data_IF_474810009741
#
_entry.id   IF_474810009741
#
_cell.length_a   1.000
_cell.length_b   1.000
_cell.length_c   1.000
_cell.angle_alpha   90.00
_cell.angle_beta   90.00
_cell.angle_gamma   90.00
#
_symmetry.space_group_name_H-M   'P 1'
#
loop_
_entity.id
_entity.type
_entity.pdbx_description
1 polymer ?
#
# COMPACT_ATOMS: atom_id res chain seq x y z
N UNK A 1 4.15 28.88 -0.97
CA UNK A 1 4.44 27.33 -1.77
C UNK A 1 3.45 26.47 -1.67
N UNK A 2 3.32 25.49 -2.78
CA UNK A 2 2.84 24.17 -3.18
C UNK A 2 3.32 23.06 -2.80
N UNK A 3 3.09 22.31 -2.04
CA UNK A 3 3.79 21.23 -1.47
C UNK A 3 3.41 20.16 -2.01
N UNK A 4 3.56 19.01 -2.44
CA UNK A 4 3.29 17.55 -2.00
C UNK A 4 4.09 17.03 -1.09
N UNK A 5 3.82 16.32 -0.13
CA UNK A 5 4.31 15.27 0.82
C UNK A 5 3.79 13.88 0.85
N UNK A 6 5.16 12.94 0.43
CA UNK A 6 4.53 11.69 -0.12
C UNK A 6 5.43 10.77 0.91
N UNK A 7 4.36 9.99 1.09
CA UNK A 7 4.94 8.85 2.17
C UNK A 7 4.42 7.98 1.06
N UNK A 8 6.03 6.80 0.76
CA UNK A 8 6.53 5.63 -0.16
C UNK A 8 5.28 4.47 0.00
N UNK A 9 4.84 4.05 -0.92
CA UNK A 9 4.82 2.17 -0.92
C UNK A 9 6.16 1.30 -1.12
N UNK A 10 5.82 -0.01 -0.32
CA UNK A 10 5.58 -0.67 0.73
C UNK A 10 6.17 -0.33 2.10
N UNK A 11 5.87 -0.10 3.54
CA UNK A 11 6.49 -0.06 4.46
C UNK A 11 5.46 -1.27 5.66
N UNK A 12 5.54 -1.28 6.53
CA UNK A 12 4.91 -1.92 7.93
C UNK A 12 3.80 -1.63 8.09
N UNK A 13 2.23 -2.18 7.76
CA UNK A 13 1.43 -1.16 8.05
C UNK A 13 1.12 -1.25 9.67
N UNK A 14 1.19 -2.02 10.51
CA UNK A 14 0.65 -1.53 11.98
C UNK A 14 1.44 -0.45 12.95
N UNK A 15 2.57 0.39 11.91
CA UNK A 15 3.25 1.34 12.60
C UNK A 15 3.09 2.94 11.48
N UNK A 16 1.84 3.41 12.34
CA UNK A 16 1.74 4.86 11.51
C UNK A 16 3.27 5.90 11.68
N UNK A 17 3.51 6.31 10.44
CA UNK A 17 4.87 6.93 9.90
C UNK A 17 4.22 8.49 10.05
N UNK A 18 4.85 9.45 11.47
CA UNK A 18 4.50 10.54 12.09
C UNK A 18 5.34 11.56 11.00
N UNK A 19 6.03 11.51 10.48
CA UNK A 19 7.00 12.66 10.07
C UNK A 19 6.53 13.45 8.90
N UNK A 20 5.50 13.06 8.08
CA UNK A 20 4.88 13.44 7.24
C UNK A 20 3.33 14.39 7.65
N UNK A 21 2.76 13.63 8.89
CA UNK A 21 1.98 14.54 9.35
C UNK A 21 2.35 16.02 10.53
N UNK A 22 3.42 15.44 10.87
CA UNK A 22 4.78 16.69 11.70
C UNK A 22 5.27 17.32 10.84
N UNK A 23 5.63 17.61 9.66
CA UNK A 23 6.05 18.14 8.59
C UNK A 23 5.02 19.59 7.47
N UNK A 24 3.89 18.28 7.71
CA UNK A 24 2.77 19.19 7.15
C UNK A 24 2.26 19.99 8.00
N UNK A 25 2.08 19.94 9.27
CA UNK A 25 1.74 21.04 10.58
C UNK A 25 2.86 22.36 10.39
N UNK A 26 3.77 21.50 10.18
CA UNK A 26 4.82 22.80 10.42
C UNK A 26 4.65 23.58 9.11
N UNK A 27 4.61 22.89 7.92
CA UNK A 27 4.90 24.28 6.99
C UNK A 27 3.80 24.77 6.97
N UNK A 28 2.54 24.30 6.95
CA UNK A 28 1.05 25.21 6.81
C UNK A 28 1.04 26.28 8.03
N UNK A 29 1.78 26.17 9.03
CA UNK A 29 2.13 26.97 10.22
C UNK A 29 2.93 28.48 9.70
N UNK A 30 3.91 27.73 8.62
CA UNK A 30 4.18 28.76 7.67
C UNK A 30 3.67 29.33 6.62
N UNK A 31 2.02 29.40 6.29
CA UNK A 31 1.93 29.85 5.02
C UNK A 31 1.74 29.16 3.89
N UNK A 32 2.17 27.63 3.87
CA UNK A 32 2.58 26.91 3.09
C UNK A 32 1.13 26.10 2.24
N UNK A 33 1.13 25.63 1.42
CA UNK A 33 -0.45 25.12 1.03
C UNK A 33 0.53 23.48 0.38
N UNK A 34 0.32 22.85 1.85
CA UNK A 34 0.57 21.24 1.67
C UNK A 34 -0.47 20.30 1.72
N UNK A 35 -0.23 19.47 1.06
CA UNK A 35 -0.98 18.32 0.34
C UNK A 35 -0.31 17.33 1.24
N UNK A 36 -1.27 16.05 1.48
CA UNK A 36 0.05 14.64 1.77
C UNK A 36 -0.94 13.25 1.00
N UNK A 37 0.25 12.75 0.28
CA UNK A 37 -0.50 11.27 0.36
C UNK A 37 0.33 10.39 0.80
N UNK A 38 -0.34 9.76 1.15
CA UNK A 38 0.25 7.92 1.76
C UNK A 38 -0.16 6.67 0.73
N UNK A 39 1.03 6.53 0.05
CA UNK A 39 0.55 5.41 -1.04
C UNK A 39 1.05 4.23 0.18
N UNK A 40 1.74 3.99 1.15
CA UNK A 40 1.57 2.72 1.95
C UNK A 40 -0.20 2.50 2.13
N UNK A 41 -0.60 2.81 2.75
CA UNK A 41 -2.38 2.90 2.87
C UNK A 41 -2.79 2.45 1.72
N UNK A 42 -2.71 3.36 0.38
CA UNK A 42 -3.44 2.86 -0.67
C UNK A 42 -2.95 1.44 -1.11
N UNK A 43 -1.72 1.26 -0.83
CA UNK A 43 -1.29 -0.10 -1.43
C UNK A 43 -1.38 -1.02 -0.57
N UNK A 44 -1.72 -0.93 0.79
CA UNK A 44 -2.54 -1.63 1.36
C UNK A 44 -4.31 -2.10 1.30
N UNK A 45 -4.81 -0.57 0.93
CA UNK A 45 -6.17 -0.85 0.07
C UNK A 45 -6.05 -1.53 -0.90
N UNK A 46 -5.50 -1.62 -2.14
CA UNK A 46 -5.45 -1.94 -3.01
C UNK A 46 -4.73 -3.88 -3.12
N UNK A 47 -3.79 -3.88 -2.08
CA UNK A 47 -3.42 -5.47 -1.67
C UNK A 47 -4.41 -6.39 -0.93
N UNK A 48 -5.38 -5.55 -0.32
CA UNK A 48 -6.32 -6.80 0.53
C UNK A 48 -7.44 -6.09 -0.18
N UNK A 49 -7.86 -5.44 -1.26
CA UNK A 49 -9.33 -5.44 -2.11
C UNK A 49 -9.68 -7.08 -2.38
N UNK A 50 -10.98 -6.88 -2.37
CA UNK A 50 -11.69 -8.22 -3.07
C UNK A 50 -11.17 -8.85 -4.33
N UNK A 51 -11.28 -7.96 -5.39
CA UNK A 51 -10.36 -8.59 -6.41
C UNK A 51 -9.32 -8.68 -7.11
N UNK A 52 -8.80 -8.15 -5.97
CA UNK A 52 -6.99 -8.59 -6.09
C UNK A 52 -6.69 -10.20 -5.46
N UNK A 53 -7.38 -10.17 -3.78
CA UNK A 53 -7.23 -11.25 -3.23
C UNK A 53 -7.90 -12.15 -3.94
N UNK A 54 -9.44 -11.86 -4.60
CA UNK A 54 -9.94 -12.98 -5.94
C UNK A 54 -9.03 -13.56 -6.67
N UNK A 55 -7.77 -12.62 -7.13
CA UNK A 55 -7.07 -13.18 -8.48
C UNK A 55 -6.25 -14.24 -8.00
N UNK A 56 -5.20 -13.35 -6.60
CA UNK A 56 -4.38 -14.41 -5.77
C UNK A 56 -4.76 -16.09 -5.88
N UNK A 57 -6.19 -16.04 -5.71
CA UNK A 57 -6.75 -17.44 -4.78
C UNK A 57 -6.85 -17.86 -6.19
N UNK A 58 -7.46 -17.64 -7.04
CA UNK A 58 -7.41 -18.22 -8.62
C UNK A 58 -6.08 -18.89 -8.79
N UNK A 59 -5.51 -17.88 -8.80
CA UNK A 59 -3.26 -18.42 -9.67
C UNK A 59 -3.10 -18.83 -8.07
N UNK A 60 -3.34 -19.37 -7.28
CA UNK A 60 -2.85 -20.21 -6.22
C UNK A 60 -3.39 -21.69 -6.53
N UNK A 61 -4.68 -21.69 -6.54
CA UNK A 61 -5.93 -22.78 -7.21
C UNK A 61 -5.15 -23.63 -8.42
N UNK A 62 -4.93 -22.30 -9.40
CA UNK A 62 -4.24 -23.54 -11.00
C UNK A 62 -2.54 -23.83 -10.53
N UNK A 63 -2.34 -22.88 -9.99
CA UNK A 63 -0.72 -23.64 -9.28
C UNK A 63 -0.67 -25.28 -8.34
N UNK A 64 -1.80 -24.86 -7.54
CA UNK A 64 -1.86 -26.14 -6.74
C UNK A 64 -2.13 -27.58 -7.85
N UNK A 65 -3.29 -26.86 -9.02
CA UNK A 65 -3.85 -28.12 -9.85
C UNK A 65 -2.57 -28.49 -10.86
N UNK A 66 -1.68 -27.77 -11.21
CA UNK A 66 -0.77 -28.28 -11.77
C UNK A 66 0.76 -28.72 -10.78
N UNK A 67 0.98 -28.68 -10.09
CA UNK A 67 1.52 -29.40 -9.32
C UNK A 67 1.39 -30.65 -8.73
N UNK A 68 0.03 -30.59 -8.51
CA UNK A 68 -0.77 -32.25 -8.62
C UNK A 68 -0.67 -32.97 -9.60
N UNK A 69 -0.87 -32.48 -10.68
CA UNK A 69 -0.60 -33.10 -12.30
C UNK A 69 1.00 -33.65 -12.09
N UNK A 70 2.07 -32.64 -11.53
CA UNK A 70 3.72 -32.91 -12.03
C UNK A 70 3.74 -33.96 -10.97
N UNK A 71 3.71 -33.78 -9.67
CA UNK A 71 3.91 -34.98 -8.85
C UNK A 71 2.54 -36.05 -8.72
N UNK A 72 2.93 -36.81 -9.89
CA UNK A 72 2.09 -38.36 -9.84
C UNK A 72 2.31 -38.66 -8.41
N UNK A 73 1.94 -38.87 -7.45
CA UNK A 73 1.57 -40.04 -6.68
C UNK A 73 0.81 -41.12 -6.94
#
# INVERSE_FOLDING_TARGET
>A
MKTLLIFPAQWYPTQPYLSTPYLTAYLRAKGWDVDQRDFNIASYDHFLSAPLLQKAEKLMAQRLQSLKSQNSL
#
